data_IF_920822177131
#
_entry.id   IF_920822177131
#
_cell.length_a   1.000
_cell.length_b   1.000
_cell.length_c   1.000
_cell.angle_alpha   90.00
_cell.angle_beta   90.00
_cell.angle_gamma   90.00
#
_symmetry.space_group_name_H-M   'P 1'
#
loop_
_entity.id
_entity.type
_entity.pdbx_description
1 polymer ?
#
# COMPACT_ATOMS: atom_id res chain seq x y z
N UNK A 1 6.24 -6.72 -5.86
CA UNK A 1 7.02 -5.56 -4.89
C UNK A 1 7.59 -6.26 -3.96
N UNK A 2 9.07 -5.80 -3.40
CA UNK A 2 10.01 -6.12 -3.12
C UNK A 2 9.84 -5.16 -1.74
N UNK A 3 10.47 -5.85 -0.55
CA UNK A 3 10.47 -5.15 0.67
C UNK A 3 12.04 -5.24 0.79
N UNK A 4 12.27 -3.38 0.94
CA UNK A 4 13.72 -3.52 1.39
C UNK A 4 13.88 -3.72 2.70
N UNK A 5 15.06 -4.65 2.79
CA UNK A 5 15.24 -4.99 3.85
C UNK A 5 16.75 -4.94 4.52
N UNK A 6 17.54 -3.64 3.55
CA UNK A 6 18.80 -2.97 4.22
C UNK A 6 18.85 -1.58 3.72
N UNK A 7 18.89 -0.68 4.90
CA UNK A 7 19.73 0.54 4.34
C UNK A 7 19.84 1.08 2.77
N UNK A 8 20.91 0.24 2.50
CA UNK A 8 21.39 0.23 0.96
C UNK A 8 20.16 0.23 0.11
N UNK A 9 19.20 -0.61 0.37
CA UNK A 9 17.61 -0.92 -0.40
C UNK A 9 17.15 -0.29 -0.15
N UNK A 10 16.60 0.53 0.98
CA UNK A 10 15.81 1.15 1.19
C UNK A 10 15.93 2.32 0.94
N UNK A 11 17.35 3.58 1.09
CA UNK A 11 17.62 4.02 0.31
C UNK A 11 17.47 4.65 -0.98
N UNK A 12 17.76 3.63 -1.93
CA UNK A 12 17.46 3.58 -3.12
C UNK A 12 15.67 3.94 -3.69
N UNK A 13 14.99 2.68 -2.57
CA UNK A 13 13.34 2.73 -2.62
C UNK A 13 12.90 4.03 -2.17
N UNK A 14 13.37 4.46 -1.59
CA UNK A 14 12.95 5.86 -1.42
C UNK A 14 13.34 7.22 -1.82
N UNK A 15 14.76 7.12 -3.23
CA UNK A 15 14.76 8.10 -4.14
C UNK A 15 13.49 7.85 -5.03
N UNK A 16 12.93 6.56 -5.48
CA UNK A 16 11.90 6.25 -6.27
C UNK A 16 10.48 6.95 -6.10
N UNK A 17 10.32 6.46 -4.44
CA UNK A 17 9.30 6.90 -3.88
C UNK A 17 8.96 8.76 -3.65
N UNK A 18 9.88 9.23 -3.18
CA UNK A 18 9.91 10.52 -3.59
C UNK A 18 9.84 11.41 -4.99
N UNK A 19 10.57 10.63 -5.74
CA UNK A 19 10.19 11.69 -7.37
C UNK A 19 9.04 11.16 -7.98
N UNK A 20 8.27 9.95 -7.29
CA UNK A 20 6.59 9.87 -7.83
C UNK A 20 5.82 10.64 -7.10
N UNK A 21 5.92 10.94 -5.30
CA UNK A 21 5.01 11.78 -5.06
C UNK A 21 5.26 13.11 -5.63
N UNK A 22 6.02 13.47 -5.87
CA UNK A 22 6.56 15.08 -6.35
C UNK A 22 5.81 14.91 -7.78
N UNK A 23 5.90 14.28 -8.42
CA UNK A 23 5.20 13.68 -9.85
C UNK A 23 3.72 14.01 -9.89
N UNK A 24 3.36 13.26 -8.92
CA UNK A 24 2.41 13.23 -8.30
C UNK A 24 1.61 14.29 -8.16
N UNK A 25 2.18 14.83 -7.07
CA UNK A 25 1.70 16.32 -6.20
C UNK A 25 1.96 17.03 -7.31
N UNK A 26 3.01 17.70 -8.06
CA UNK A 26 3.17 18.63 -9.06
C UNK A 26 1.78 18.26 -10.15
N UNK A 27 1.76 17.27 -10.24
CA UNK A 27 0.01 17.10 -11.68
C UNK A 27 -1.18 17.40 -10.65
N UNK A 28 -1.48 16.95 -9.34
CA UNK A 28 -2.63 17.81 -8.16
C UNK A 28 -2.63 19.09 -8.65
N UNK A 29 -1.47 19.42 -8.47
CA UNK A 29 -1.27 20.85 -7.59
C UNK A 29 -1.95 21.89 -9.24
N UNK A 30 -1.28 21.15 -10.50
CA UNK A 30 -1.47 21.71 -11.96
C UNK A 30 -3.00 21.43 -12.40
N UNK A 31 -3.37 20.35 -12.50
CA UNK A 31 -4.57 20.12 -13.01
C UNK A 31 -5.80 19.96 -12.43
N UNK A 32 -5.68 19.60 -11.02
CA UNK A 32 -6.78 19.63 -10.14
C UNK A 32 -7.74 20.75 -9.58
N UNK A 33 -8.87 20.56 -10.03
CA UNK A 33 -10.13 21.40 -8.74
C UNK A 33 -9.82 21.51 -7.61
N UNK A 34 -10.20 22.53 -6.63
CA UNK A 34 -10.32 22.87 -4.91
C UNK A 34 -10.64 21.17 -5.04
N UNK A 35 -11.98 20.82 -5.64
CA UNK A 35 -12.71 19.79 -4.85
C UNK A 35 -12.20 18.73 -4.78
N UNK A 36 -11.32 18.60 -5.90
CA UNK A 36 -10.78 17.10 -6.62
C UNK A 36 -9.32 16.94 -5.67
N UNK A 37 -8.70 18.44 -5.62
CA UNK A 37 -7.72 18.02 -4.50
C UNK A 37 -7.90 17.63 -3.38
N UNK A 38 -9.14 18.15 -2.09
CA UNK A 38 -9.24 18.11 -1.30
C UNK A 38 -9.68 15.80 -1.05
N UNK A 39 -9.85 15.86 -2.12
CA UNK A 39 -10.76 14.22 -1.91
C UNK A 39 -9.17 13.71 -2.07
N UNK A 40 -8.02 13.80 -2.86
CA UNK A 40 -6.75 13.10 -3.47
C UNK A 40 -6.10 13.67 -1.66
N UNK A 41 -5.87 14.50 -0.95
CA UNK A 41 -5.21 15.29 -0.02
C UNK A 41 -6.01 13.65 0.78
N UNK A 42 -7.12 13.91 1.37
CA UNK A 42 -8.11 12.52 2.02
C UNK A 42 -7.85 11.46 1.93
N UNK A 43 -7.93 11.13 0.65
CA UNK A 43 -7.21 9.28 0.13
C UNK A 43 -5.91 8.99 0.40
N UNK A 44 -5.26 10.07 0.13
CA UNK A 44 -3.69 9.56 0.00
C UNK A 44 -2.48 10.28 1.41
N UNK A 45 -3.36 11.09 2.18
CA UNK A 45 -2.41 11.61 3.46
C UNK A 45 -1.52 10.45 4.62
N UNK A 46 -2.68 9.28 4.67
CA UNK A 46 -2.32 7.95 5.21
C UNK A 46 -0.63 7.53 4.54
N UNK A 47 -0.53 7.81 3.42
CA UNK A 47 0.45 7.01 2.57
C UNK A 47 1.23 7.86 2.25
N UNK A 48 1.54 9.30 1.96
CA UNK A 48 2.03 10.36 2.24
C UNK A 48 2.84 10.41 3.26
N UNK A 49 2.21 10.66 4.78
CA UNK A 49 3.03 10.36 6.32
C UNK A 49 3.40 8.95 6.44
N UNK A 50 3.02 8.08 5.21
CA UNK A 50 4.11 6.90 5.58
C UNK A 50 5.51 6.41 4.90
N UNK A 51 5.44 7.31 3.97
CA UNK A 51 6.68 7.49 2.82
C UNK A 51 7.38 8.51 3.56
N UNK A 52 6.84 9.68 4.09
CA UNK A 52 7.82 10.38 5.02
C UNK A 52 8.23 9.97 6.35
N UNK A 53 7.76 8.96 7.04
CA UNK A 53 8.23 8.56 8.21
C UNK A 53 9.27 7.68 7.94
N UNK A 54 8.80 6.80 6.67
CA UNK A 54 9.78 5.44 6.37
C UNK A 54 11.23 6.48 5.87
N UNK A 55 11.27 7.20 4.76
CA UNK A 55 11.97 7.74 4.42
C UNK A 55 13.06 9.11 4.88
N UNK A 56 12.48 9.37 5.97
CA UNK A 56 13.38 9.68 7.24
C UNK A 56 14.19 9.19 7.49
N UNK A 57 15.41 9.74 7.47
CA UNK A 57 16.86 9.45 8.15
C UNK A 57 16.61 9.08 9.59
N UNK A 58 16.98 8.38 10.34
CA UNK A 58 16.93 8.12 11.70
C UNK A 58 15.55 8.26 12.43
N UNK A 59 14.29 8.67 11.68
CA UNK A 59 12.91 8.79 12.53
C UNK A 59 12.76 7.61 13.00
N UNK A 60 12.61 7.38 13.90
CA UNK A 60 11.82 6.11 14.76
C UNK A 60 10.64 5.15 14.49
N UNK A 61 10.08 5.22 13.10
CA UNK A 61 9.13 4.27 12.25
C UNK A 61 10.95 3.67 11.33
N UNK A 62 11.34 4.21 10.77
CA UNK A 62 12.41 4.08 9.74
C UNK A 62 13.57 2.83 10.55
N UNK A 63 13.82 3.19 11.98
CA UNK A 63 14.28 2.29 12.72
C UNK A 63 13.60 1.32 13.22
N UNK A 64 12.73 1.04 13.56
CA UNK A 64 11.75 0.20 14.00
C UNK A 64 11.49 -0.54 12.63
N UNK A 65 11.05 -0.36 11.15
CA UNK A 65 11.22 -0.97 9.70
C UNK A 65 12.33 -1.89 9.96
N UNK A 66 13.38 -0.99 9.79
CA UNK A 66 14.36 -1.65 9.71
C UNK A 66 14.92 -2.91 11.12
N UNK A 67 14.91 -2.70 12.07
CA UNK A 67 14.90 -4.12 12.73
C UNK A 67 13.84 -5.50 12.26
N UNK A 68 12.82 -5.34 11.81
CA UNK A 68 11.78 -5.89 11.24
C UNK A 68 12.01 -6.39 10.00
N UNK A 69 12.75 -5.61 8.98
CA UNK A 69 12.28 -5.51 7.70
C UNK A 69 13.18 -6.51 6.86
N UNK A 70 13.99 -7.99 7.92
CA UNK A 70 14.24 -9.17 7.49
C UNK A 70 12.99 -10.34 7.40
N UNK A 71 11.81 -10.05 8.27
CA UNK A 71 10.97 -10.54 8.36
C UNK A 71 10.34 -10.87 7.18
N UNK A 72 9.97 -9.24 6.88
CA UNK A 72 9.04 -8.84 5.48
C UNK A 72 9.27 -9.33 4.40
N UNK A 73 11.05 -9.05 4.24
CA UNK A 73 11.64 -10.06 2.99
C UNK A 73 11.36 -11.43 3.11
N UNK A 74 11.30 -12.25 4.08
CA UNK A 74 11.34 -13.43 3.70
C UNK A 74 10.37 -13.87 3.74
N UNK A 75 8.92 -12.86 3.98
CA UNK A 75 7.67 -13.93 3.48
C UNK A 75 6.84 -12.87 2.39
N UNK A 76 7.97 -12.09 1.82
CA UNK A 76 7.97 -11.15 0.65
C UNK A 76 6.64 -11.88 -0.55
N UNK A 77 7.09 -13.38 -1.03
CA UNK A 77 6.78 -14.11 -2.16
C UNK A 77 5.22 -14.08 -1.36
N UNK A 78 5.30 -14.74 -0.11
CA UNK A 78 3.98 -15.33 0.00
C UNK A 78 3.01 -14.15 -0.03
N UNK A 79 3.23 -13.01 0.68
CA UNK A 79 2.68 -11.81 0.83
C UNK A 79 2.16 -11.16 -0.62
N UNK A 80 3.03 -10.88 -1.95
CA UNK A 80 2.98 -11.30 -2.90
C UNK A 80 1.85 -11.41 -4.28
N UNK A 81 2.15 -13.43 -3.54
CA UNK A 81 0.49 -14.23 -3.91
C UNK A 81 -0.33 -13.81 -3.61
N UNK A 82 -0.63 -13.18 -2.20
CA UNK A 82 -1.82 -13.13 -1.85
C UNK A 82 -2.34 -11.56 -1.96
N UNK A 83 -2.04 -10.56 -2.16
CA UNK A 83 -1.54 -9.44 -3.00
C UNK A 83 -2.31 -9.59 -4.23
N UNK A 84 -1.93 -10.30 -5.15
CA UNK A 84 -1.91 -10.50 -6.33
C UNK A 84 -3.36 -10.94 -6.51
N UNK A 85 -3.45 -11.47 -5.50
CA UNK A 85 -4.60 -12.50 -5.58
C UNK A 85 -5.59 -11.66 -5.38
N UNK A 86 -5.39 -10.80 -4.27
CA UNK A 86 -6.54 -9.71 -3.88
C UNK A 86 -6.71 -8.81 -4.79
N UNK A 87 -5.65 -8.17 -5.76
CA UNK A 87 -6.11 -7.59 -6.67
C UNK A 87 -6.83 -8.09 -8.01
N UNK A 88 -6.60 -9.19 -8.60
CA UNK A 88 -7.24 -9.47 -9.11
C UNK A 88 -8.62 -9.78 -9.22
N UNK A 89 -9.10 -10.04 -7.53
CA UNK A 89 -10.62 -9.99 -7.32
C UNK A 89 -11.19 -8.54 -7.54
N UNK A 90 -10.54 -7.57 -7.07
CA UNK A 90 -10.60 -6.08 -6.83
C UNK A 90 -10.95 -5.41 -8.34
N UNK A 91 -9.93 -5.93 -9.41
CA UNK A 91 -10.48 -6.02 -11.04
C UNK A 91 -11.77 -6.40 -11.53
N UNK A 92 -11.98 -7.97 -10.84
CA UNK A 92 -13.07 -8.08 -11.21
C UNK A 92 -14.25 -7.48 -10.73
N UNK A 93 -14.25 -6.57 -9.72
CA UNK A 93 -15.51 -6.19 -9.40
C UNK A 93 -15.28 -4.71 -9.53
N UNK A 94 -14.52 -4.26 -10.09
CA UNK A 94 -14.32 -2.55 -10.49
C UNK A 94 -15.83 -2.33 -10.68
N UNK A 95 -16.48 -2.65 -12.03
CA UNK A 95 -17.52 -1.98 -12.83
C UNK A 95 -19.06 -2.40 -12.44
N UNK A 96 -18.50 -3.53 -11.57
CA UNK A 96 -19.78 -3.97 -10.70
C UNK A 96 -21.04 -2.84 -9.95
N UNK A 97 -22.30 -2.60 -9.71
CA UNK A 97 -23.03 -1.66 -8.64
C UNK A 97 -22.50 -1.90 -7.51
N UNK A 98 -22.66 -0.63 -6.35
CA UNK A 98 -22.00 -1.12 -5.15
C UNK A 98 -22.74 -1.77 -4.41
N UNK A 99 -23.85 -2.58 -4.84
CA UNK A 99 -24.69 -3.26 -4.05
C UNK A 99 -23.76 -5.12 -4.17
N UNK A 100 -24.01 -4.99 -5.36
CA UNK A 100 -23.19 -6.47 -5.54
C UNK A 100 -21.81 -6.51 -5.39
N UNK A 101 -21.10 -5.64 -5.16
CA UNK A 101 -19.54 -5.14 -4.88
C UNK A 101 -19.52 -5.26 -3.25
N UNK A 102 -20.51 -4.60 -2.37
CA UNK A 102 -20.37 -4.70 -0.95
C UNK A 102 -20.48 -6.70 -0.30
N UNK A 103 -21.51 -7.09 -0.99
CA UNK A 103 -21.69 -8.69 -1.23
C UNK A 103 -20.63 -9.38 -1.53
N UNK A 104 -19.74 -9.03 -2.25
CA UNK A 104 -19.03 -10.07 -2.80
C UNK A 104 -17.74 -9.69 -1.99
N UNK A 105 -17.52 -8.39 -1.79
CA UNK A 105 -16.82 -8.39 -0.54
C UNK A 105 -16.77 -8.86 0.67
N UNK A 106 -18.12 -9.01 1.53
CA UNK A 106 -18.39 -9.51 2.33
C UNK A 106 -17.84 -10.97 2.80
N UNK A 107 -18.23 -11.72 1.22
CA UNK A 107 -18.70 -12.97 1.14
C UNK A 107 -16.68 -13.42 1.33
N UNK A 108 -16.29 -12.59 0.22
CA UNK A 108 -14.43 -13.18 0.14
C UNK A 108 -13.50 -12.63 1.75
N UNK A 109 -14.47 -11.85 2.39
CA UNK A 109 -13.78 -11.28 3.91
C UNK A 109 -13.85 -13.04 4.78
N UNK A 110 -15.12 -13.21 4.34
CA UNK A 110 -15.63 -14.41 5.54
C UNK A 110 -15.01 -15.37 4.62
N UNK A 111 -14.75 -15.87 3.17
CA UNK A 111 -13.83 -17.02 2.76
C UNK A 111 -12.58 -17.18 3.07
N UNK A 112 -11.67 -16.08 3.37
CA UNK A 112 -10.62 -15.79 3.50
C UNK A 112 -10.66 -16.19 5.00
N UNK A 113 -11.06 -15.33 6.18
CA UNK A 113 -11.23 -15.77 7.58
C UNK A 113 -11.21 -17.04 7.88
N UNK A 114 -12.61 -17.92 7.03
CA UNK A 114 -12.53 -19.35 7.22
C UNK A 114 -11.78 -20.41 6.65
N UNK A 115 -10.43 -19.69 5.97
CA UNK A 115 -9.95 -20.55 5.45
C UNK A 115 -8.45 -20.76 6.17
N UNK A 116 -8.40 -19.45 7.19
CA UNK A 116 -7.20 -19.06 7.97
C UNK A 116 -7.57 -19.52 9.47
N UNK A 117 -8.68 -19.61 9.53
CA UNK A 117 -8.83 -20.46 11.16
C UNK A 117 -8.63 -22.00 10.72
N UNK A 118 -8.41 -22.25 9.50
CA UNK A 118 -8.52 -23.90 9.51
C UNK A 118 -6.53 -24.42 9.94
N UNK A 119 -5.92 -23.26 9.53
CA UNK A 119 -4.37 -23.58 9.65
C UNK A 119 -4.09 -23.12 11.37
N UNK A 120 -4.94 -23.41 12.39
CA UNK A 120 -4.28 -23.09 13.50
C UNK A 120 -4.95 -24.27 14.57
#
# INVERSE_FOLDING_TARGET
MAFAHKEEHLEELCGKLKEAVDCVNKFTRKCLDTHSKIQYEAMTNGTQTLIKDLCTKGSPFRQEYLKHAKCFHKYQHQYRMCSDRYFSYVDTFKDEDQTTQIKTWCWFVRSIYSKHSKQQ
#
